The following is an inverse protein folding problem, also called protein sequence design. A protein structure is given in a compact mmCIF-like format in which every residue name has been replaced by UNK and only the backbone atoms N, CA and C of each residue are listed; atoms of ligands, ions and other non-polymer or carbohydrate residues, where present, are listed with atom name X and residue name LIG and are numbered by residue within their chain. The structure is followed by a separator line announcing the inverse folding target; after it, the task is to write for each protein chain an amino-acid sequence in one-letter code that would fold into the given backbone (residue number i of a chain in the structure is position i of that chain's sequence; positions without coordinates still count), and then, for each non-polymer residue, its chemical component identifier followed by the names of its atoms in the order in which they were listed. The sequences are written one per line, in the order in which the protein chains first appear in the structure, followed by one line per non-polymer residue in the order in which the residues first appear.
data_IF_674213697017
#
_entry.id   IF_674213697017
#
_cell.length_a   1.000
_cell.length_b   1.000
_cell.length_c   1.000
_cell.angle_alpha   90.00
_cell.angle_beta   90.00
_cell.angle_gamma   90.00
#
_symmetry.space_group_name_H-M   'P 1'
#
loop_
_entity.id
_entity.type
_entity.pdbx_description
1 polymer ?
#
# COMPACT_ATOMS: atom_id res chain seq x y z
N UNK A 1 17.61 -17.57 -32.59
CA UNK A 1 17.49 -18.92 -31.22
C UNK A 1 17.71 -17.80 -30.01
N UNK A 2 16.68 -16.66 -29.91
CA UNK A 2 16.60 -16.19 -28.30
C UNK A 2 16.99 -17.72 -27.13
N UNK A 3 17.94 -17.75 -26.77
CA UNK A 3 18.22 -18.63 -25.67
C UNK A 3 17.18 -18.78 -24.95
N UNK A 4 16.47 -19.72 -24.09
CA UNK A 4 15.20 -19.61 -23.24
C UNK A 4 15.57 -18.92 -21.89
N UNK A 5 15.28 -18.02 -21.41
CA UNK A 5 15.90 -17.69 -20.51
C UNK A 5 15.72 -18.41 -19.19
N UNK A 6 14.34 -19.03 -19.25
CA UNK A 6 14.50 -19.86 -17.90
C UNK A 6 15.45 -21.21 -18.22
N UNK A 7 15.52 -21.97 -19.26
CA UNK A 7 16.91 -22.84 -19.06
C UNK A 7 18.59 -22.66 -18.80
N UNK A 8 18.83 -21.49 -18.84
CA UNK A 8 19.57 -20.37 -18.84
C UNK A 8 19.97 -20.24 -17.07
N UNK A 9 18.66 -19.81 -16.47
CA UNK A 9 18.27 -19.89 -14.80
C UNK A 9 18.36 -20.80 -14.40
N UNK A 10 17.71 -21.88 -14.75
CA UNK A 10 17.83 -23.48 -14.22
C UNK A 10 19.27 -24.49 -14.25
N UNK A 11 19.89 -23.69 -15.15
CA UNK A 11 21.96 -24.29 -15.17
C UNK A 11 22.53 -23.33 -14.50
N UNK A 12 22.15 -22.29 -14.34
CA UNK A 12 22.84 -21.28 -13.27
C UNK A 12 23.09 -21.56 -11.90
N UNK A 13 21.38 -22.19 -11.28
CA UNK A 13 21.32 -22.79 -10.25
C UNK A 13 22.14 -24.01 -10.08
N UNK A 14 21.80 -24.91 -11.11
CA UNK A 14 22.67 -26.39 -11.14
C UNK A 14 24.25 -26.18 -10.96
N UNK A 15 24.26 -24.97 -11.31
CA UNK A 15 26.23 -24.74 -11.44
C UNK A 15 26.07 -24.28 -10.01
N UNK A 16 25.05 -23.47 -9.77
CA UNK A 16 25.41 -23.23 -8.48
C UNK A 16 25.82 -24.27 -6.81
N UNK A 17 24.61 -25.01 -7.26
CA UNK A 17 25.00 -26.30 -6.38
C UNK A 17 26.08 -27.35 -6.83
N UNK A 18 26.21 -27.44 -7.81
CA UNK A 18 27.19 -28.20 -8.50
C UNK A 18 28.71 -28.13 -8.06
N UNK A 19 28.80 -27.84 -6.64
CA UNK A 19 30.33 -27.47 -6.01
C UNK A 19 30.83 -29.05 -5.73
N UNK A 20 31.63 -30.01 -6.77
CA UNK A 20 32.14 -30.32 -7.09
C UNK A 20 32.36 -31.13 -8.53
N UNK A 21 34.10 -31.08 -8.94
CA UNK A 21 34.52 -31.69 -9.60
C UNK A 21 34.98 -30.99 -10.79
N UNK A 22 34.28 -29.99 -10.93
CA UNK A 22 35.60 -28.48 -11.86
C UNK A 22 36.57 -28.00 -10.73
N UNK A 23 36.51 -28.25 -9.36
CA UNK A 23 37.03 -27.40 -7.92
C UNK A 23 38.75 -28.10 -8.53
N UNK A 24 39.01 -28.89 -9.03
CA UNK A 24 40.32 -29.53 -8.31
C UNK A 24 42.10 -28.63 -8.88
N UNK A 25 41.39 -27.76 -9.90
CA UNK A 25 42.48 -26.71 -10.68
C UNK A 25 42.17 -24.99 -10.57
N UNK A 26 41.59 -25.05 -9.37
CA UNK A 26 41.82 -23.34 -9.10
C UNK A 26 42.01 -23.05 -7.70
N UNK A 27 43.00 -22.11 -7.38
CA UNK A 27 43.92 -21.49 -6.60
C UNK A 27 42.63 -20.73 -6.12
N UNK A 28 41.38 -20.88 -6.02
CA UNK A 28 40.84 -20.13 -5.06
C UNK A 28 40.00 -20.19 -3.37
N UNK A 29 39.87 -19.16 -2.96
CA UNK A 29 39.49 -19.22 -1.56
C UNK A 29 37.90 -19.79 -1.58
N UNK A 30 37.99 -20.33 -0.19
CA UNK A 30 36.74 -20.95 0.00
C UNK A 30 35.20 -19.29 -0.02
N UNK A 31 35.81 -18.39 0.03
CA UNK A 31 35.08 -17.24 0.03
C UNK A 31 34.91 -16.53 -1.46
N UNK A 32 35.84 -16.55 -2.27
CA UNK A 32 35.61 -16.71 -3.83
C UNK A 32 34.61 -17.23 -4.38
N UNK A 33 35.00 -18.72 -3.75
CA UNK A 33 33.46 -19.75 -4.60
C UNK A 33 32.20 -19.71 -4.10
N UNK A 34 32.33 -18.70 -2.50
CA UNK A 34 31.07 -18.57 -2.30
C UNK A 34 30.31 -17.37 -2.79
N UNK A 35 30.83 -16.30 -3.22
CA UNK A 35 30.31 -15.21 -3.87
C UNK A 35 30.47 -15.68 -5.15
N UNK A 36 30.94 -16.28 -6.10
CA UNK A 36 30.52 -16.87 -7.25
C UNK A 36 29.21 -17.44 -7.29
N UNK A 37 28.96 -18.29 -6.46
CA UNK A 37 27.70 -19.03 -6.18
C UNK A 37 26.43 -18.57 -6.01
N UNK A 38 26.79 -17.00 -5.27
CA UNK A 38 26.16 -15.96 -4.81
C UNK A 38 25.67 -15.22 -5.73
N UNK A 39 26.94 -14.87 -6.73
CA UNK A 39 26.43 -14.27 -8.12
C UNK A 39 25.66 -14.93 -8.99
N UNK A 40 26.01 -16.33 -9.22
CA UNK A 40 25.72 -17.32 -10.21
C UNK A 40 23.63 -17.25 -9.78
N UNK A 41 23.41 -17.26 -8.75
CA UNK A 41 21.90 -17.18 -8.06
C UNK A 41 21.18 -15.79 -8.28
N UNK A 42 22.08 -15.31 -7.88
CA UNK A 42 21.05 -13.26 -8.43
C UNK A 42 21.23 -13.83 -10.33
N UNK A 43 21.92 -14.13 -10.70
CA UNK A 43 21.91 -14.14 -12.32
C UNK A 43 20.77 -14.92 -12.80
N UNK A 44 20.70 -16.29 -11.73
CA UNK A 44 19.43 -17.15 -12.23
C UNK A 44 18.15 -16.34 -11.64
N UNK A 45 18.00 -15.35 -10.44
CA UNK A 45 17.19 -14.69 -10.01
C UNK A 45 16.57 -13.61 -10.78
N UNK A 46 17.46 -12.95 -11.50
CA UNK A 46 16.99 -12.19 -12.80
C UNK A 46 16.47 -12.86 -14.18
N UNK A 47 16.84 -14.13 -14.60
CA UNK A 47 16.49 -14.79 -15.69
C UNK A 47 15.31 -15.26 -15.14
N UNK A 48 14.74 -15.77 -14.06
CA UNK A 48 13.49 -16.06 -13.92
C UNK A 48 12.66 -15.00 -13.50
N UNK A 49 12.87 -13.94 -13.18
CA UNK A 49 12.12 -12.69 -13.25
C UNK A 49 12.02 -12.12 -14.48
N UNK A 50 12.73 -12.13 -15.60
CA UNK A 50 12.50 -11.83 -17.25
C UNK A 50 11.49 -12.96 -17.54
N UNK A 51 11.22 -14.30 -17.09
CA UNK A 51 10.57 -14.93 -17.58
C UNK A 51 9.25 -15.30 -16.72
N UNK A 52 8.82 -14.26 -15.46
CA UNK A 52 7.67 -13.95 -15.18
C UNK A 52 7.40 -15.47 -13.90
N UNK A 53 8.41 -16.16 -13.90
CA UNK A 53 8.74 -16.64 -12.15
C UNK A 53 8.43 -16.27 -11.26
N UNK A 54 7.79 -15.00 -10.65
CA UNK A 54 8.23 -14.74 -9.81
C UNK A 54 8.69 -15.09 -8.39
N UNK A 55 8.23 -16.49 -7.82
CA UNK A 55 8.20 -17.32 -6.77
C UNK A 55 10.29 -18.10 -6.84
N UNK A 56 10.55 -18.54 -7.99
CA UNK A 56 11.38 -19.39 -8.33
C UNK A 56 13.04 -17.96 -8.35
N UNK A 57 12.38 -16.45 -8.91
CA UNK A 57 13.14 -15.67 -8.83
C UNK A 57 13.37 -15.19 -6.94
N UNK A 58 12.39 -15.33 -6.48
CA UNK A 58 12.56 -14.84 -4.97
C UNK A 58 13.10 -16.37 -4.20
N UNK A 59 13.45 -16.87 -4.61
CA UNK A 59 14.13 -18.36 -3.70
C UNK A 59 14.88 -18.23 -4.13
N UNK A 60 15.51 -17.59 -5.35
CA UNK A 60 16.89 -17.85 -6.09
C UNK A 60 17.62 -16.95 -5.12
N UNK A 61 17.30 -15.31 -5.03
CA UNK A 61 17.61 -14.07 -4.61
C UNK A 61 17.89 -14.52 -2.66
N UNK A 62 16.87 -15.49 -2.07
CA UNK A 62 17.33 -15.62 -0.84
C UNK A 62 18.12 -16.54 -0.49
N UNK A 63 18.39 -17.28 -1.68
CA UNK A 63 19.48 -18.20 -1.46
C UNK A 63 21.44 -17.72 -1.65
N UNK A 64 20.96 -16.67 -2.97
CA UNK A 64 22.31 -15.67 -2.86
C UNK A 64 22.66 -14.70 -1.59
N UNK A 65 21.46 -14.26 -0.77
CA UNK A 65 21.40 -13.75 0.52
C UNK A 65 21.93 -14.71 1.48
N UNK A 66 21.48 -15.73 1.70
CA UNK A 66 21.98 -17.07 2.60
C UNK A 66 24.11 -16.59 2.25
N UNK A 67 24.25 -17.18 1.09
CA UNK A 67 25.32 -17.47 0.44
C UNK A 67 26.62 -16.04 1.17
N UNK A 68 25.67 -15.05 0.68
CA UNK A 68 26.26 -13.27 1.42
C UNK A 68 26.42 -13.03 2.48
N UNK A 69 25.68 -13.80 3.64
CA UNK A 69 25.97 -14.14 4.81
C UNK A 69 26.73 -14.87 5.57
N UNK A 70 26.85 -16.12 4.96
CA UNK A 70 27.79 -17.08 5.26
C UNK A 70 28.92 -17.06 5.45
N UNK A 71 29.25 -15.92 4.70
CA UNK A 71 31.29 -15.35 4.55
C UNK A 71 30.91 -13.90 5.16
N UNK A 72 30.13 -13.05 5.52
CA UNK A 72 29.81 -11.80 6.08
C UNK A 72 29.96 -10.60 5.58
N UNK A 73 29.57 -10.93 4.34
CA UNK A 73 29.32 -9.75 3.23
C UNK A 73 27.25 -9.64 3.53
N UNK A 74 27.49 -9.13 4.68
CA UNK A 74 26.12 -8.77 5.28
C UNK A 74 25.39 -7.55 4.21
N UNK A 75 25.51 -6.23 4.00
CA UNK A 75 25.70 -5.20 2.53
C UNK A 75 24.89 -6.31 1.35
N UNK A 76 25.71 -7.00 1.04
CA UNK A 76 25.04 -7.75 -0.50
C UNK A 76 24.03 -8.87 -0.04
N UNK A 77 24.24 -9.39 1.07
CA UNK A 77 22.96 -10.21 1.74
C UNK A 77 21.74 -9.49 1.96
N UNK A 78 21.85 -8.69 2.38
CA UNK A 78 20.74 -7.03 2.63
C UNK A 78 19.94 -7.25 1.19
N UNK A 79 20.69 -6.73 0.62
CA UNK A 79 20.40 -6.30 -0.99
C UNK A 79 19.46 -7.59 -1.44
N UNK A 80 20.17 -8.56 -1.53
CA UNK A 80 19.61 -9.84 -2.32
C UNK A 80 18.34 -10.07 -1.63
N UNK A 81 17.98 -10.08 -0.10
CA UNK A 81 16.95 -10.65 0.67
C UNK A 81 15.56 -9.15 0.14
N UNK A 82 16.09 -7.90 0.52
CA UNK A 82 15.31 -6.89 -0.41
C UNK A 82 14.79 -7.00 -1.26
N UNK A 83 15.74 -7.55 -2.86
CA UNK A 83 14.86 -7.94 -4.43
C UNK A 83 14.27 -9.36 -3.85
N UNK A 84 14.37 -10.30 -3.05
CA UNK A 84 13.40 -11.50 -3.01
C UNK A 84 12.11 -10.93 -2.43
N UNK A 85 12.08 -10.67 -1.11
CA UNK A 85 11.27 -10.03 -0.51
C UNK A 85 10.21 -9.28 -1.38
N UNK A 86 10.98 -8.22 -2.39
CA UNK A 86 10.35 -7.68 -3.64
C UNK A 86 9.78 -8.34 -4.60
N UNK A 87 9.99 -9.59 -4.89
CA UNK A 87 10.09 -10.87 -5.52
C UNK A 87 8.59 -11.56 -5.28
N UNK A 88 8.79 -12.12 -3.91
CA UNK A 88 7.74 -12.36 -3.59
C UNK A 88 6.41 -11.27 -3.31
N UNK A 89 6.57 -10.62 -2.95
CA UNK A 89 5.53 -9.13 -2.95
C UNK A 89 4.64 -9.35 -4.73
N UNK A 90 5.55 -9.30 -5.44
CA UNK A 90 5.09 -8.86 -6.82
C UNK A 90 4.48 -10.53 -7.55
N UNK A 91 4.96 -11.42 -6.83
CA UNK A 91 4.26 -12.87 -7.05
C UNK A 91 2.91 -12.91 -6.66
N UNK A 92 2.39 -11.89 -5.99
CA UNK A 92 1.34 -11.70 -5.06
C UNK A 92 0.18 -10.90 -5.74
N UNK A 93 0.46 -9.74 -6.52
CA UNK A 93 0.08 -8.64 -7.30
C UNK A 93 -0.32 -9.39 -8.73
N UNK A 94 0.67 -10.11 -9.34
CA UNK A 94 0.11 -11.11 -10.36
C UNK A 94 -1.21 -11.80 -10.54
N UNK A 95 -0.97 -12.48 -9.30
CA UNK A 95 -2.14 -13.29 -8.95
C UNK A 95 -3.17 -12.20 -8.64
N UNK A 96 -3.62 -11.21 -8.13
CA UNK A 96 -4.62 -10.10 -8.26
C UNK A 96 -5.18 -9.63 -9.29
N UNK A 97 -4.37 -9.60 -10.72
CA UNK A 97 -4.46 -8.51 -11.36
C UNK A 97 -5.86 -8.19 -12.17
N UNK A 98 -7.06 -7.45 -12.49
CA UNK A 98 -7.69 -7.56 -13.10
C UNK A 98 -7.86 -6.06 -12.94
N UNK A 99 -7.22 -4.84 -13.33
CA UNK A 99 -7.87 -3.07 -13.20
C UNK A 99 -8.54 -2.89 -13.70
N UNK A 100 -9.89 -2.93 -12.53
CA UNK A 100 -11.32 -1.84 -12.80
C UNK A 100 -11.16 -0.89 -13.46
N UNK A 101 -11.75 -0.52 -14.68
CA UNK A 101 -11.94 0.77 -14.69
C UNK A 101 -12.83 1.56 -14.04
N UNK A 102 -12.58 2.85 -14.69
CA UNK A 102 -13.05 4.06 -13.51
C UNK A 102 -14.57 4.56 -13.77
N UNK A 103 -14.83 4.45 -12.00
CA UNK A 103 -16.41 4.84 -11.93
C UNK A 103 -16.68 5.94 -12.96
N UNK A 104 -16.43 7.13 -13.54
CA UNK A 104 -16.17 7.83 -14.40
C UNK A 104 -16.74 7.93 -15.90
N UNK A 105 -15.63 6.87 -16.19
CA UNK A 105 -15.98 5.92 -17.90
C UNK A 105 -17.59 5.63 -17.90
N UNK A 106 -18.09 4.39 -16.90
CA UNK A 106 -18.84 4.13 -16.74
C UNK A 106 -20.47 4.94 -16.71
N UNK A 107 -20.17 6.54 -16.80
CA UNK A 107 -22.10 7.58 -16.38
C UNK A 107 -21.74 7.91 -17.94
N UNK A 108 -21.53 7.68 -19.00
CA UNK A 108 -21.61 8.54 -20.34
C UNK A 108 -22.84 8.46 -20.85
N UNK A 109 -23.55 9.42 -21.04
CA UNK A 109 -25.01 9.43 -21.12
C UNK A 109 -25.21 8.49 -22.59
N UNK A 110 -26.02 7.19 -22.72
CA UNK A 110 -27.15 6.75 -23.56
C UNK A 110 -27.17 8.32 -24.52
N UNK A 111 -26.44 8.13 -25.83
CA UNK A 111 -27.15 8.47 -27.02
C UNK A 111 -27.63 7.10 -28.37
N UNK A 112 -28.47 7.28 -28.27
CA UNK A 112 -29.44 5.88 -28.93
C UNK A 112 -28.75 4.61 -29.02
N UNK A 113 -29.35 3.51 -28.24
CA UNK A 113 -29.68 2.02 -28.27
C UNK A 113 -30.58 1.57 -28.61
N UNK A 114 -30.92 0.81 -29.74
CA UNK A 114 -32.44 0.21 -29.94
C UNK A 114 -32.73 -1.35 -29.11
N UNK A 115 -33.96 -1.27 -28.97
CA UNK A 115 -34.41 -3.07 -28.10
C UNK A 115 -33.34 -4.35 -27.93
N UNK A 116 -32.45 -3.75 -27.19
CA UNK A 116 -32.03 -4.61 -26.31
C UNK A 116 -31.07 -3.98 -25.35
N UNK A 117 -31.59 -2.85 -24.78
CA UNK A 117 -31.33 -1.36 -23.85
C UNK A 117 -31.13 -2.00 -22.02
N UNK A 118 -32.28 -2.47 -22.33
CA UNK A 118 -32.91 -2.70 -20.40
C UNK A 118 -31.58 -3.79 -20.04
N UNK A 119 -31.19 -5.00 -20.76
CA UNK A 119 -30.09 -5.77 -20.51
C UNK A 119 -28.63 -5.22 -20.26
N UNK A 120 -28.35 -4.59 -21.20
CA UNK A 120 -27.17 -3.40 -21.05
C UNK A 120 -26.75 -2.68 -20.28
N UNK A 121 -28.13 -2.10 -20.05
CA UNK A 121 -28.31 -1.04 -18.85
C UNK A 121 -28.18 -1.20 -17.86
N UNK A 122 -29.18 -3.15 -17.08
CA UNK A 122 -28.91 -3.44 -16.04
C UNK A 122 -27.27 -3.90 -16.24
N UNK A 123 -26.78 -4.40 -16.46
CA UNK A 123 -25.33 -4.54 -17.07
C UNK A 123 -24.46 -4.12 -16.44
N UNK A 124 -24.53 -2.37 -17.33
CA UNK A 124 -23.80 -1.27 -16.40
C UNK A 124 -24.13 -0.85 -15.48
N UNK A 125 -25.36 -1.44 -15.00
CA UNK A 125 -25.61 -0.39 -13.75
C UNK A 125 -24.92 -1.71 -12.60
N UNK A 126 -24.99 -3.37 -12.56
CA UNK A 126 -24.84 -4.06 -11.68
C UNK A 126 -23.05 -3.84 -12.24
N UNK A 127 -22.11 -3.48 -13.00
CA UNK A 127 -21.01 -3.24 -12.99
C UNK A 127 -20.56 -2.33 -12.56
N UNK A 128 -21.20 -1.45 -12.14
CA UNK A 128 -20.94 0.10 -11.58
C UNK A 128 -21.06 -0.21 -10.21
N UNK A 129 -21.81 -1.29 -9.61
CA UNK A 129 -22.33 -1.66 -8.43
C UNK A 129 -20.95 -2.25 -7.82
N UNK A 130 -20.97 -3.22 -8.87
CA UNK A 130 -20.00 -4.37 -8.42
C UNK A 130 -18.76 -3.17 -8.13
N UNK A 131 -17.86 -2.31 -8.78
CA UNK A 131 -16.65 -1.95 -8.66
C UNK A 131 -17.30 -0.99 -7.41
N UNK A 132 -18.32 -0.15 -7.61
CA UNK A 132 -18.67 0.66 -6.08
C UNK A 132 -18.36 -0.39 -5.09
N UNK A 133 -18.76 -1.82 -5.03
CA UNK A 133 -18.80 -2.76 -3.61
C UNK A 133 -17.16 -3.08 -3.41
N UNK A 134 -16.46 -3.16 -4.53
CA UNK A 134 -14.92 -2.86 -4.33
C UNK A 134 -14.13 -1.70 -3.84
N UNK A 135 -14.83 -0.65 -4.33
CA UNK A 135 -14.00 0.39 -3.67
C UNK A 135 -13.98 0.60 -2.10
N UNK A 136 -15.54 0.01 -1.58
CA UNK A 136 -15.88 -0.12 -0.16
C UNK A 136 -15.47 -1.12 0.39
N UNK A 137 -15.11 -2.18 0.22
CA UNK A 137 -14.82 -3.07 0.79
C UNK A 137 -13.87 -3.61 0.00
N UNK A 138 -12.75 -3.44 -0.48
CA UNK A 138 -11.36 -3.99 -1.26
C UNK A 138 -11.31 -4.52 -1.16
N UNK A 139 -11.02 -6.08 -1.96
CA UNK A 139 -10.88 -7.28 -1.76
C UNK A 139 -9.70 -7.90 -1.00
N UNK A 140 -10.12 -8.60 0.20
CA UNK A 140 -9.01 -8.84 1.13
C UNK A 140 -8.14 -9.88 0.01
N UNK A 141 -6.93 -9.91 0.82
CA UNK A 141 -5.60 -10.68 -0.24
C UNK A 141 -6.10 -12.58 0.39
N UNK A 142 -6.32 -13.73 -0.91
CA UNK A 142 -6.13 -14.55 -0.76
C UNK A 142 -5.30 -15.20 0.02
N UNK A 143 -5.71 -16.26 0.28
CA UNK A 143 -4.47 -17.16 1.52
C UNK A 143 -3.31 -17.56 0.76
N UNK A 144 -3.25 -17.48 -0.76
CA UNK A 144 -2.16 -17.52 -1.48
C UNK A 144 -1.44 -16.60 -1.32
N UNK A 145 -1.76 -15.09 -1.75
CA UNK A 145 -1.90 -14.00 -1.55
C UNK A 145 -0.70 -13.84 -0.06
N UNK A 146 -1.53 -14.06 0.92
CA UNK A 146 -0.80 -14.22 2.18
C UNK A 146 -0.14 -14.90 2.31
N UNK A 147 0.22 -15.93 1.90
CA UNK A 147 1.55 -17.26 2.04
C UNK A 147 2.79 -16.51 1.29
N UNK A 148 2.28 -15.81 -0.01
CA UNK A 148 3.33 -15.32 -0.50
C UNK A 148 4.35 -14.17 0.32
N UNK A 149 3.04 -13.39 0.95
CA UNK A 149 3.68 -12.25 1.96
C UNK A 149 4.10 -12.04 2.77
N UNK A 150 3.86 -13.91 3.63
CA UNK A 150 4.79 -14.41 5.09
C UNK A 150 5.85 -14.70 5.05
N UNK A 151 5.92 -15.27 3.18
CA UNK A 151 7.82 -15.87 2.95
C UNK A 151 8.33 -13.88 2.92
N UNK A 152 7.87 -13.11 2.37
CA UNK A 152 8.30 -12.37 2.13
C UNK A 152 8.97 -10.91 2.93
N UNK A 153 7.45 -11.68 4.23
CA UNK A 153 8.11 -11.07 5.27
C UNK A 153 9.14 -11.51 6.33
N UNK A 154 9.28 -12.73 6.35
CA UNK A 154 10.65 -13.52 6.93
C UNK A 154 11.68 -13.08 6.36
N UNK A 155 11.70 -12.95 4.87
CA UNK A 155 12.83 -12.56 4.16
C UNK A 155 13.64 -11.11 4.70
N UNK A 156 12.41 -10.45 4.83
CA UNK A 156 12.31 -8.47 4.55
C UNK A 156 13.04 -8.36 6.65
N UNK A 157 12.82 -9.29 7.04
CA UNK A 157 13.07 -9.45 8.61
C UNK A 157 14.69 -9.72 8.72
N UNK A 158 15.02 -10.75 7.85
CA UNK A 158 16.35 -11.13 7.54
C UNK A 158 17.17 -10.32 6.98
N UNK A 159 16.89 -9.32 6.34
CA UNK A 159 17.05 -8.14 5.50
C UNK A 159 17.78 -6.81 6.50
N UNK A 160 16.49 -6.92 7.63
CA UNK A 160 16.50 -5.94 8.30
C UNK A 160 17.19 -6.51 9.83
N UNK A 161 17.58 -7.46 10.11
CA UNK A 161 18.90 -7.96 11.34
C UNK A 161 20.44 -8.22 10.84
N UNK A 162 20.64 -7.98 9.18
CA UNK A 162 21.53 -7.87 8.42
C UNK A 162 21.70 -6.10 8.61
N UNK A 163 20.78 -5.44 8.58
CA UNK A 163 20.86 -3.59 8.62
C UNK A 163 21.44 -3.55 9.94
N UNK A 164 20.91 -4.03 11.11
CA UNK A 164 21.40 -3.64 12.80
C UNK A 164 22.59 -3.68 13.10
N UNK A 165 23.57 -4.87 12.14
CA UNK A 165 24.71 -5.20 12.62
C UNK A 165 25.72 -4.25 12.52
N UNK A 166 25.78 -3.01 11.00
CA UNK A 166 26.16 -2.47 10.90
C UNK A 166 26.38 -0.64 11.51
N UNK A 167 27.41 -0.67 12.34
CA UNK A 167 28.10 1.08 12.72
C UNK A 167 27.78 1.71 11.50
N UNK A 168 27.45 2.51 11.22
CA UNK A 168 27.16 3.75 10.23
C UNK A 168 26.34 3.82 8.55
N UNK A 169 25.70 4.96 8.51
CA UNK A 169 24.82 4.89 6.78
C UNK A 169 24.02 4.09 6.78
N UNK A 170 23.15 3.29 7.92
CA UNK A 170 22.55 1.89 7.72
C UNK A 170 21.15 2.41 8.07
N UNK A 171 20.98 3.81 8.87
CA UNK A 171 19.69 4.23 8.90
C UNK A 171 18.66 4.42 7.64
N UNK A 172 19.40 5.23 6.36
CA UNK A 172 18.49 5.16 5.19
C UNK A 172 17.68 3.83 4.76
N UNK A 173 18.85 3.13 4.98
CA UNK A 173 18.40 1.81 4.56
C UNK A 173 17.58 0.99 5.11
N UNK A 174 17.71 0.74 6.55
CA UNK A 174 17.20 0.20 7.65
C UNK A 174 16.15 0.92 7.27
N UNK A 175 15.36 1.92 7.82
CA UNK A 175 14.14 2.73 6.74
C UNK A 175 13.33 1.99 5.52
N UNK A 176 14.10 1.95 4.60
CA UNK A 176 13.17 1.31 3.50
C UNK A 176 12.91 0.05 3.66
N UNK A 177 13.67 -0.92 4.69
CA UNK A 177 13.66 -2.12 4.95
C UNK A 177 12.25 -2.20 5.75
N UNK A 178 11.66 -1.13 6.98
CA UNK A 178 10.97 -1.18 7.39
C UNK A 178 9.49 -0.75 6.57
N UNK A 179 9.70 0.27 5.59
CA UNK A 179 8.23 0.22 4.76
C UNK A 179 8.18 -0.68 3.97
N UNK A 180 8.74 -1.44 3.44
CA UNK A 180 8.65 -2.72 2.87
C UNK A 180 8.28 -3.91 3.95
N UNK A 181 8.09 -4.06 5.07
CA UNK A 181 7.88 -4.60 6.23
C UNK A 181 6.61 -4.23 6.57
N UNK A 182 6.60 -2.85 6.40
CA UNK A 182 4.83 -2.46 6.84
C UNK A 182 4.14 -2.30 5.76
N UNK A 183 4.81 -2.44 4.34
CA UNK A 183 3.41 -2.60 3.36
C UNK A 183 3.30 -4.33 3.48
N UNK A 184 3.90 -5.34 3.80
CA UNK A 184 3.74 -6.62 4.08
C UNK A 184 2.67 -6.31 5.07
N UNK A 185 2.57 -6.39 6.18
CA UNK A 185 2.06 -6.19 6.91
C UNK A 185 0.68 -5.64 6.48
N UNK A 186 0.89 -4.87 5.86
CA UNK A 186 -0.70 -4.24 4.92
C UNK A 186 -1.70 -5.41 4.32
N UNK A 187 -0.69 -5.98 3.82
CA UNK A 187 -1.26 -6.99 3.07
C UNK A 187 -2.29 -7.94 3.73
N UNK A 188 -1.29 -8.60 4.80
CA UNK A 188 -1.60 -9.43 5.47
C UNK A 188 -2.55 -8.95 6.77
N UNK A 189 -3.02 -7.97 6.72
CA UNK A 189 -4.20 -6.88 7.47
C UNK A 189 -3.47 -6.40 9.60
N UNK A 190 -2.35 -6.81 9.28
CA UNK A 190 -1.77 -6.69 10.49
C UNK A 190 -1.42 -5.35 10.81
N UNK A 191 -2.52 -4.24 10.97
CA UNK A 191 -2.65 -2.51 10.75
C UNK A 191 -1.71 -2.61 11.83
N UNK A 192 -2.08 -2.83 13.23
CA UNK A 192 -1.66 -2.42 14.35
C UNK A 192 0.40 -2.11 13.86
N UNK A 193 0.50 -3.49 13.60
CA UNK A 193 2.02 -4.02 13.51
C UNK A 193 2.77 -2.68 12.19
N UNK A 194 1.76 -3.03 11.30
CA UNK A 194 1.87 -2.24 9.71
C UNK A 194 2.09 -0.52 10.12
N UNK A 195 1.51 -0.20 11.46
CA UNK A 195 1.60 1.52 11.70
C UNK A 195 2.71 1.71 12.77
N UNK A 196 2.91 0.45 13.25
CA UNK A 196 4.46 1.26 14.29
C UNK A 196 5.65 0.49 13.60
N UNK A 197 5.35 -0.32 12.61
CA UNK A 197 6.51 -0.35 11.51
C UNK A 197 6.48 0.87 10.37
N UNK A 198 5.99 1.39 10.60
CA UNK A 198 5.78 2.67 9.79
C UNK A 198 6.25 4.33 10.24
N UNK A 199 5.84 3.81 11.83
CA UNK A 199 6.53 4.70 12.73
C UNK A 199 8.07 4.59 12.64
N UNK A 200 8.86 3.20 13.05
CA UNK A 200 9.95 2.93 13.14
C UNK A 200 10.72 3.70 12.00
N UNK A 201 10.55 3.28 10.52
CA UNK A 201 10.81 3.69 9.61
C UNK A 201 10.72 5.08 9.45
N UNK A 202 9.70 5.89 9.87
CA UNK A 202 10.03 7.57 10.12
C UNK A 202 10.70 7.71 10.70
N UNK A 203 11.36 7.48 11.98
CA UNK A 203 12.55 7.68 13.02
C UNK A 203 13.83 6.99 12.13
N UNK A 204 13.89 5.91 11.55
CA UNK A 204 14.82 5.72 10.28
C UNK A 204 15.56 6.68 9.49
N UNK A 205 14.25 7.03 8.97
CA UNK A 205 14.58 8.08 7.77
C UNK A 205 15.33 9.66 8.35
N UNK A 206 15.02 9.86 9.90
CA UNK A 206 15.38 11.15 10.28
C UNK A 206 15.07 12.51 9.52
N UNK A 207 15.81 12.69 8.47
CA UNK A 207 16.15 13.88 7.74
C UNK A 207 13.93 14.20 8.01
N UNK A 208 14.20 15.49 7.31
CA UNK A 208 12.76 16.10 7.64
C UNK A 208 11.65 15.79 6.37
N UNK A 209 12.11 15.54 5.34
CA UNK A 209 10.95 15.61 4.22
C UNK A 209 11.12 14.03 4.01
N UNK A 210 11.56 13.13 4.05
CA UNK A 210 11.31 11.17 3.83
C UNK A 210 10.37 10.83 4.87
N UNK A 211 10.20 11.05 6.49
CA UNK A 211 9.36 10.58 7.01
C UNK A 211 8.07 11.25 6.70
N UNK A 212 7.73 12.01 5.74
CA UNK A 212 6.41 12.91 5.52
C UNK A 212 6.41 11.98 4.29
N UNK A 213 6.95 11.79 3.57
CA UNK A 213 6.77 10.92 2.08
C UNK A 213 6.54 9.57 2.74
N UNK A 214 7.08 8.99 3.56
CA UNK A 214 6.42 7.71 4.53
C UNK A 214 5.29 7.31 4.87
N UNK A 215 5.25 8.34 5.30
CA UNK A 215 3.97 8.39 6.14
C UNK A 215 2.63 8.48 5.01
N UNK A 216 2.62 9.35 3.86
CA UNK A 216 1.77 9.47 2.96
C UNK A 216 1.83 8.59 1.71
N UNK A 217 2.53 7.43 1.79
CA UNK A 217 2.62 6.35 1.19
C UNK A 217 2.02 5.46 1.63
N UNK A 218 2.40 5.17 2.97
CA UNK A 218 1.35 4.30 4.04
C UNK A 218 0.43 4.66 3.94
N UNK A 219 -0.31 5.62 4.22
CA UNK A 219 -1.66 6.30 4.70
C UNK A 219 -2.58 5.64 2.73
N UNK A 220 -2.00 5.96 1.96
CA UNK A 220 -2.37 5.39 0.70
C UNK A 220 -2.57 4.18 0.36
N UNK A 221 -1.68 3.45 0.91
CA UNK A 221 -1.81 2.00 0.80
C UNK A 221 -2.59 1.35 2.13
N UNK A 222 -2.85 2.01 2.88
CA UNK A 222 -3.81 1.73 4.35
C UNK A 222 -5.69 2.24 3.71
N UNK A 223 -5.52 3.52 3.12
CA UNK A 223 -6.30 3.80 2.66
C UNK A 223 -7.06 2.49 0.81
N UNK A 224 -6.31 2.11 0.28
CA UNK A 224 -6.41 1.05 -0.71
C UNK A 224 -6.86 -0.37 0.16
N UNK A 225 -6.54 -0.96 1.24
CA UNK A 225 -6.96 -1.73 1.69
C UNK A 225 -7.87 -1.62 3.07
N UNK A 226 -8.99 -0.76 2.72
CA UNK A 226 -9.97 -0.22 3.25
C UNK A 226 -10.22 0.27 5.14
N UNK A 227 -8.45 0.38 5.29
CA UNK A 227 -8.25 0.57 7.18
C UNK A 227 -8.24 1.99 7.00
N UNK A 228 -9.23 2.84 6.57
CA UNK A 228 -9.34 3.93 6.92
C UNK A 228 -8.87 4.53 8.47
N UNK A 229 -8.91 4.06 9.46
CA UNK A 229 -8.51 4.76 10.61
C UNK A 229 -7.19 4.43 10.84
N UNK A 230 -6.35 3.66 10.12
CA UNK A 230 -5.07 3.79 10.32
C UNK A 230 -4.08 4.66 8.96
N UNK A 231 -5.36 5.18 7.48
CA UNK A 231 -4.84 5.83 7.00
C UNK A 231 -4.77 7.61 7.12
N UNK A 232 -5.93 7.65 8.25
CA UNK A 232 -6.19 8.99 8.78
C UNK A 232 -4.93 9.37 10.02
N UNK A 233 -4.39 8.13 10.69
CA UNK A 233 -3.07 7.48 11.60
C UNK A 233 -1.86 8.63 10.74
N UNK A 234 -2.17 7.81 9.75
CA UNK A 234 -0.26 8.11 9.04
C UNK A 234 -0.50 9.57 8.29
N UNK A 235 -1.96 9.85 7.92
CA UNK A 235 -1.55 11.56 7.95
C UNK A 235 -1.78 12.62 8.62
N UNK A 236 -1.90 12.41 9.60
CA UNK A 236 -1.54 12.68 11.04
C UNK A 236 -0.45 12.94 11.60
N UNK A 237 0.45 11.62 11.38
CA UNK A 237 1.42 11.65 11.24
C UNK A 237 2.48 12.44 10.52
N UNK A 238 2.19 12.46 9.31
CA UNK A 238 2.46 13.57 8.60
C UNK A 238 2.60 14.90 9.13
N UNK A 239 1.33 15.16 9.31
CA UNK A 239 1.26 16.05 9.71
C UNK A 239 1.94 17.25 11.16
N UNK A 240 2.44 15.76 12.40
CA UNK A 240 2.83 16.35 13.24
C UNK A 240 4.39 16.56 12.95
N UNK A 241 5.23 15.90 11.65
CA UNK A 241 6.43 16.02 11.51
C UNK A 241 6.32 17.14 10.85
N UNK A 242 5.62 17.60 10.10
CA UNK A 242 5.52 19.15 9.13
C UNK A 242 5.61 20.32 10.42
N UNK A 243 4.78 20.30 11.22
CA UNK A 243 4.51 20.73 12.09
C UNK A 243 6.20 20.81 13.49
N UNK A 244 6.40 19.76 13.54
CA UNK A 244 7.74 19.63 14.24
C UNK A 244 8.83 20.66 13.90
N UNK A 245 9.13 20.79 12.44
CA UNK A 245 10.01 21.56 11.40
C UNK A 245 10.29 22.59 11.59
N UNK A 246 11.43 23.55 12.35
CA UNK A 246 11.53 24.04 12.14
C UNK A 246 12.28 25.12 11.03
N UNK A 247 12.99 24.08 10.14
CA UNK A 247 13.01 24.81 8.41
C UNK A 247 12.68 24.14 7.42
N UNK A 248 11.15 23.60 7.31
CA UNK A 248 10.69 22.66 6.39
C UNK A 248 10.94 23.23 4.32
N UNK A 249 11.31 21.91 4.44
CA UNK A 249 11.53 21.98 2.72
C UNK A 249 10.27 22.30 1.96
N UNK A 250 10.93 23.52 0.95
CA UNK A 250 10.29 23.77 0.08
C UNK A 250 8.58 22.60 -0.51
N UNK A 251 9.47 21.40 -0.32
CA UNK A 251 8.63 20.44 -0.68
C UNK A 251 7.64 19.60 0.95
N UNK A 252 7.45 20.49 1.89
CA UNK A 252 6.76 19.55 2.91
C UNK A 252 6.37 20.97 3.50
N UNK A 253 6.76 22.36 3.34
CA UNK A 253 6.27 23.61 3.57
C UNK A 253 4.60 23.47 2.98
N UNK A 254 3.98 23.83 4.70
CA UNK A 254 1.80 24.51 3.56
C UNK A 254 1.67 23.28 3.19
N UNK A 255 1.29 21.94 3.40
CA UNK A 255 1.04 20.82 3.08
C UNK A 255 -0.01 20.48 4.41
N UNK A 256 0.65 21.07 5.63
CA UNK A 256 -0.18 20.29 6.58
C UNK A 256 -1.92 20.32 6.57
N UNK A 257 -2.30 21.74 5.56
CA UNK A 257 -4.08 21.51 5.48
C UNK A 257 -4.45 20.24 4.38
N UNK A 258 -3.74 20.04 3.59
CA UNK A 258 -4.02 19.25 2.40
C UNK A 258 -3.78 17.53 3.04
N UNK A 259 -3.08 17.60 4.03
CA UNK A 259 -3.24 16.29 5.06
C UNK A 259 -4.14 16.11 5.83
N UNK A 260 -4.46 17.17 6.47
CA UNK A 260 -5.86 17.12 7.59
C UNK A 260 -6.75 16.93 6.89
N UNK A 261 -6.94 17.51 5.55
CA UNK A 261 -8.59 17.34 4.91
C UNK A 261 -8.23 15.65 4.34
N UNK A 262 -7.25 14.94 4.10
CA UNK A 262 -7.15 13.74 3.76
C UNK A 262 -7.34 12.68 5.22
N UNK A 263 -7.14 13.07 6.35
CA UNK A 263 -6.94 12.54 7.23
C UNK A 263 -8.57 12.90 7.86
N UNK A 264 -9.02 14.06 8.05
CA UNK A 264 -10.44 14.01 8.30
C UNK A 264 -11.66 13.11 7.20
N UNK A 265 -11.33 13.03 5.93
CA UNK A 265 -11.86 11.99 5.25
C UNK A 265 -12.12 11.05 5.45
N UNK A 266 -11.16 10.34 6.03
CA UNK A 266 -10.54 8.76 6.56
C UNK A 266 -11.23 8.80 7.76
N UNK A 267 -11.25 9.84 9.45
CA UNK A 267 -12.02 9.85 9.87
C UNK A 267 -13.72 9.39 9.72
N UNK A 268 -13.93 10.89 8.74
CA UNK A 268 -15.49 10.35 8.21
C UNK A 268 -16.02 8.75 7.55
N UNK A 269 -14.96 8.32 6.96
CA UNK A 269 -15.31 7.57 6.09
C UNK A 269 -15.43 5.72 7.13
N UNK A 270 -14.98 6.06 8.14
CA UNK A 270 -14.86 5.20 9.18
C UNK A 270 -16.53 4.84 10.05
N UNK A 271 -17.31 6.12 9.69
CA UNK A 271 -18.52 6.26 10.31
C UNK A 271 -19.00 6.09 11.31
N UNK A 272 -17.19 6.62 12.70
CA UNK A 272 -17.70 6.85 13.65
C UNK A 272 -17.46 8.71 13.87
N UNK A 273 -18.80 9.26 14.04
CA UNK A 273 -18.80 10.41 14.41
C UNK A 273 -18.52 11.21 15.27
N UNK A 274 -18.24 10.57 16.37
CA UNK A 274 -17.65 10.86 17.68
C UNK A 274 -16.27 11.10 17.39
N UNK A 275 -15.52 10.01 17.20
CA UNK A 275 -13.92 10.44 16.62
C UNK A 275 -14.12 11.12 15.80
N UNK A 276 -14.63 11.24 14.40
CA UNK A 276 -14.87 12.39 13.33
C UNK A 276 -14.77 14.09 13.95
N UNK A 277 -15.69 14.35 14.80
CA UNK A 277 -16.21 15.58 15.13
C UNK A 277 -14.87 15.83 16.19
N UNK A 278 -14.43 15.38 16.53
CA UNK A 278 -13.42 15.58 17.69
C UNK A 278 -12.24 15.49 16.74
N UNK A 279 -11.70 14.98 15.95
CA UNK A 279 -10.35 15.21 14.97
C UNK A 279 -10.66 16.54 14.36
N UNK A 280 -11.74 16.53 13.64
CA UNK A 280 -12.13 18.07 12.60
C UNK A 280 -12.09 18.97 13.90
N UNK A 281 -12.42 19.24 14.56
CA UNK A 281 -12.00 20.06 16.02
C UNK A 281 -10.57 20.31 16.43
N UNK A 282 -10.78 19.21 16.51
CA UNK A 282 -8.25 18.87 16.95
C UNK A 282 -8.14 19.71 16.02
N UNK A 283 -7.95 19.32 14.25
CA UNK A 283 -7.71 19.69 13.13
C UNK A 283 -7.69 21.26 12.91
N UNK A 284 -8.75 22.21 13.36
CA UNK A 284 -8.86 23.55 13.64
C UNK A 284 -7.71 24.30 14.66
N UNK A 285 -6.90 23.60 16.09
CA UNK A 285 -6.30 23.91 16.69
C UNK A 285 -4.81 24.09 16.00
N UNK A 286 -4.96 22.72 15.74
CA UNK A 286 -3.45 22.39 14.54
C UNK A 286 -3.21 23.24 13.65
N UNK A 287 -4.01 23.81 13.08
CA UNK A 287 -3.78 24.49 11.38
C UNK A 287 -5.19 25.53 11.31
N UNK A 288 -5.41 26.81 11.87
CA UNK A 288 -6.46 27.31 11.64
C UNK A 288 -7.10 27.65 10.38
N UNK A 289 -6.18 27.29 9.32
CA UNK A 289 -6.57 27.40 7.95
C UNK A 289 -7.08 26.50 7.48
N UNK A 290 -7.72 25.03 8.14
CA UNK A 290 -8.16 24.12 7.76
C UNK A 290 -9.63 24.01 8.31
N UNK A 291 -9.81 24.99 9.51
CA UNK A 291 -11.36 25.52 9.46
C UNK A 291 -11.99 26.22 8.30
N UNK A 292 -11.09 26.72 7.63
CA UNK A 292 -11.85 27.52 6.45
C UNK A 292 -11.93 26.75 5.02
N UNK A 293 -11.37 25.29 4.87
CA UNK A 293 -11.81 24.66 3.90
C UNK A 293 -13.07 23.98 3.33
N UNK A 294 -13.50 24.07 2.42
CA UNK A 294 -14.80 23.39 1.47
C UNK A 294 -14.84 21.80 2.24
N UNK A 295 -13.52 21.24 2.99
CA UNK A 295 -13.87 19.89 3.14
C UNK A 295 -14.14 19.94 4.89
N UNK A 296 -13.84 21.06 5.39
CA UNK A 296 -14.32 20.64 7.14
C UNK A 296 -15.48 21.26 7.14
N UNK A 297 -16.40 22.14 6.57
CA UNK A 297 -17.67 22.31 6.58
C UNK A 297 -18.33 20.95 5.48
N UNK A 298 -17.93 20.57 4.93
CA UNK A 298 -18.54 19.57 3.82
C UNK A 298 -18.59 17.98 5.14
N UNK A 299 -17.64 17.71 5.99
CA UNK A 299 -17.85 16.46 7.11
C UNK A 299 -18.55 17.02 8.00
N UNK A 300 -18.69 18.02 8.56
CA UNK A 300 -19.60 18.42 9.01
C UNK A 300 -20.85 18.52 8.90
N UNK A 301 -21.40 19.14 7.57
CA UNK A 301 -22.47 19.59 7.42
C UNK A 301 -23.32 17.76 7.23
N UNK A 302 -22.55 17.05 6.17
CA UNK A 302 -22.63 15.16 6.36
C UNK A 302 -22.91 14.36 7.73
N UNK A 303 -22.19 14.71 8.31
CA UNK A 303 -22.53 14.20 9.87
C UNK A 303 -23.90 14.20 10.50
N UNK A 304 -24.33 16.19 10.53
CA UNK A 304 -25.22 16.28 10.70
C UNK A 304 -26.39 15.78 9.83
N UNK A 305 -26.17 15.78 8.51
CA UNK A 305 -27.49 14.90 7.87
C UNK A 305 -27.43 13.46 8.10
N UNK A 306 -26.71 12.87 8.68
CA UNK A 306 -26.44 11.21 8.55
C UNK A 306 -27.16 10.97 9.97
N UNK A 307 -26.46 11.91 11.39
CA UNK A 307 -27.56 12.15 12.55
C UNK A 307 -28.67 12.33 12.31
N UNK A 308 -29.20 13.24 11.59
CA UNK A 308 -30.75 13.69 11.27
C UNK A 308 -31.84 12.71 10.92
N UNK A 309 -30.80 11.66 9.73
CA UNK A 309 -31.49 10.50 8.77
C UNK A 309 -31.86 11.12 7.94
N UNK A 310 -31.55 12.53 7.26
CA UNK A 310 -31.84 13.45 6.11
C UNK A 310 -31.14 12.90 5.15
N UNK A 311 -31.93 12.20 4.01
CA UNK A 311 -31.19 11.61 2.69
C UNK A 311 -31.34 12.56 2.07
N UNK A 312 -32.25 13.53 1.85
CA UNK A 312 -32.13 14.22 0.80
C UNK A 312 -31.26 15.89 1.47
N UNK A 313 -31.08 16.06 2.32
CA UNK A 313 -30.01 17.15 2.69
C UNK A 313 -28.71 16.30 2.60
N UNK A 314 -28.31 15.23 3.06
CA UNK A 314 -26.95 14.53 2.34
C UNK A 314 -26.76 14.62 1.10
N UNK A 315 -27.44 14.37 0.10
CA UNK A 315 -27.54 14.37 -1.10
C UNK A 315 -27.04 15.75 -1.86
N UNK A 316 -27.95 16.60 -1.13
CA UNK A 316 -27.71 18.25 -1.56
C UNK A 316 -26.30 18.71 -1.68
N UNK A 317 -25.65 18.54 -0.27
CA UNK A 317 -24.76 18.83 0.25
C UNK A 317 -23.77 18.10 -0.82
N UNK A 318 -23.68 16.84 -0.81
CA UNK A 318 -22.85 15.98 -1.69
C UNK A 318 -22.90 16.74 -3.53
N UNK A 319 -23.65 17.00 -3.73
CA UNK A 319 -23.67 17.46 -4.90
C UNK A 319 -23.24 18.83 -5.33
N UNK A 320 -23.61 19.74 -4.51
CA UNK A 320 -23.13 21.24 -4.16
C UNK A 320 -21.71 20.89 -3.94
N UNK A 321 -21.27 19.91 -3.32
CA UNK A 321 -19.53 20.22 -3.16
C UNK A 321 -18.80 19.17 -4.16
N UNK A 322 -19.66 18.42 -5.07
CA UNK A 322 -19.09 17.86 -6.34
C UNK A 322 -18.88 19.12 -7.48
N UNK A 323 -19.91 20.00 -7.43
CA UNK A 323 -19.76 21.30 -8.32
C UNK A 323 -18.82 22.27 -8.13
N UNK A 324 -18.15 22.17 -7.12
CA UNK A 324 -16.92 22.64 -6.53
C UNK A 324 -15.63 22.40 -7.01
N UNK A 325 -15.69 21.22 -5.96
CA UNK A 325 -14.35 20.22 -6.29
C UNK A 325 -14.24 19.46 -7.09
N UNK A 326 -13.26 18.91 -7.91
CA UNK A 326 -13.16 17.53 -8.50
C UNK A 326 -12.91 16.61 -7.45
N UNK A 327 -13.76 15.37 -7.61
CA UNK A 327 -13.77 14.70 -6.50
C UNK A 327 -13.00 13.46 -7.08
N UNK A 328 -12.45 12.34 -5.89
CA UNK A 328 -11.81 11.19 -6.59
C UNK A 328 -12.71 9.75 -7.03
N UNK A 329 -12.29 8.83 -7.34
CA UNK A 329 -13.24 7.94 -7.43
C UNK A 329 -13.45 6.84 -5.97
N UNK A 330 -12.79 7.24 -5.17
CA UNK A 330 -12.97 6.29 -3.84
C UNK A 330 -14.00 7.57 -3.09
N UNK A 331 -13.75 8.65 -3.01
CA UNK A 331 -14.64 9.85 -2.13
C UNK A 331 -16.07 9.46 -2.38
N UNK A 332 -15.89 9.59 -3.83
CA UNK A 332 -17.59 9.30 -4.28
C UNK A 332 -18.33 7.72 -4.34
N UNK A 333 -17.31 6.99 -3.75
CA UNK A 333 -18.02 5.52 -3.49
C UNK A 333 -18.20 5.84 -2.34
N UNK A 334 -17.50 5.90 -1.39
CA UNK A 334 -18.05 6.34 -0.09
C UNK A 334 -18.29 7.34 0.35
N UNK A 335 -18.61 8.15 -0.16
CA UNK A 335 -19.61 9.38 0.03
C UNK A 335 -21.47 8.37 -0.37
N UNK A 336 -21.40 7.84 -1.57
CA UNK A 336 -22.38 7.17 -1.90
C UNK A 336 -22.98 6.28 -1.31
N UNK A 337 -22.40 5.20 -0.69
CA UNK A 337 -22.58 4.47 0.50
C UNK A 337 -23.15 4.83 1.79
N UNK A 338 -22.47 5.82 2.51
CA UNK A 338 -23.00 6.53 3.68
C UNK A 338 -24.37 7.13 3.13
N UNK A 339 -25.04 7.56 2.02
CA UNK A 339 -25.93 7.90 1.52
C UNK A 339 -26.90 6.37 1.65
N UNK A 340 -26.54 5.63 0.78
CA UNK A 340 -27.49 4.74 0.87
C UNK A 340 -27.95 3.69 2.03
N UNK A 341 -26.76 4.22 2.93
CA UNK A 341 -27.45 4.05 4.35
C UNK A 341 -28.00 4.25 5.19
N UNK A 342 -28.52 5.51 4.17
CA UNK A 342 -29.79 6.16 4.53
C UNK A 342 -30.95 5.41 4.47
N UNK A 343 -30.63 4.85 3.40
CA UNK A 343 -32.38 4.62 2.45
C UNK A 343 -32.71 3.04 2.98
N UNK A 344 -31.85 2.66 3.41
CA UNK A 344 -31.91 0.50 3.79
C UNK A 344 -33.18 0.72 5.51
N UNK A 345 -34.22 0.56 4.85
CA UNK A 345 -34.83 0.33 6.25
C UNK A 345 -34.31 -0.47 7.51
N UNK A 346 -33.82 -0.19 8.58
CA UNK A 346 -33.48 -0.99 9.83
C UNK A 346 -34.77 -2.39 10.03
N UNK A 347 -34.41 -3.58 9.25
CA UNK A 347 -35.41 -4.71 9.21
C UNK A 347 -35.29 -5.61 10.77
N UNK A 348 -34.53 -4.38 11.70
CA UNK A 348 -34.23 -5.08 13.24
C UNK A 348 -34.92 -4.61 14.11
N UNK A 349 -36.01 -3.62 13.69
CA UNK A 349 -37.08 -3.48 14.90
C UNK A 349 -38.41 -4.36 14.69
N UNK A 350 -38.43 -5.04 14.01
CA UNK A 350 -39.48 -5.77 14.05
C UNK A 350 -40.02 -7.38 14.64
N UNK A 351 -38.91 -7.82 14.75
CA UNK A 351 -39.18 -8.86 15.92
C UNK A 351 -39.27 -8.90 17.10
N UNK A 352 -39.76 -8.15 17.87
CA UNK A 352 -40.10 -8.25 19.50
C UNK A 352 -40.72 -9.66 20.00
#
# INVERSE_FOLDING_TARGET
MASDPDFEAEKAVASANRGGMSSWFSANTKEDKLEEAAQLYETAANGFKRAQQLRKAAQAFEKAGELYLSYGEKYKAKSAFIKAASSYADASTVVSSNPLPSISSLSAPLRSAPLGSEEAIAEQEADKRRKQHELLNPPKASEDVKRDNRDALRVAQRALSAAEDEQGNTQHQKAKVLEQIAGIHVVLENYEEAENTYGLAGVAYGTQALPIRTFIAGGEKFAKAGAYRSAARMYEAAVAKEKSDPNPSASTAGNAVRYLCKAAFYHFATGDFVTTRRALENYCNIDRKFGQTPEFRLYMDLMEALRANDEKGFRQIREQYQRTAPTDDQRDAILEAKENSLTTPNVDDDFS
#
